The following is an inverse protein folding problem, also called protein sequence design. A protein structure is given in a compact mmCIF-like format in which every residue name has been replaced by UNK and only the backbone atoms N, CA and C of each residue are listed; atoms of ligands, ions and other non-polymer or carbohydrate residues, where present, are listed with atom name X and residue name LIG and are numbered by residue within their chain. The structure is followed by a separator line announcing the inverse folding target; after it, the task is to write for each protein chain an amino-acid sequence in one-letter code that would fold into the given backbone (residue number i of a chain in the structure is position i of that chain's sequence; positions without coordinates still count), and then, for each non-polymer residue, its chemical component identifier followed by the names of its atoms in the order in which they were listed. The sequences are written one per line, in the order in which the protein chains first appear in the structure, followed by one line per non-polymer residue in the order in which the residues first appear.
data_IF_219834424774
#
_entry.id   IF_219834424774
#
_cell.length_a   1.000
_cell.length_b   1.000
_cell.length_c   1.000
_cell.angle_alpha   90.00
_cell.angle_beta   90.00
_cell.angle_gamma   90.00
#
_symmetry.space_group_name_H-M   'P 1'
#
loop_
_entity.id
_entity.type
_entity.pdbx_description
1 polymer ?
#
# COMPACT_ATOMS: atom_id res chain seq x y z
N UNK A 1 54.35 -24.05 2.14
CA UNK A 1 53.11 -24.26 1.26
C UNK A 1 53.12 -23.41 -0.46
N UNK A 2 53.00 -24.00 -0.94
CA UNK A 2 53.23 -23.95 -2.55
C UNK A 2 52.54 -22.35 -2.75
N UNK A 3 53.17 -22.15 -3.39
CA UNK A 3 52.51 -20.40 -3.93
C UNK A 3 51.20 -20.90 -4.82
N UNK A 4 51.04 -21.51 -5.65
CA UNK A 4 49.60 -22.41 -6.04
C UNK A 4 48.53 -22.15 -4.74
N UNK A 5 48.75 -23.52 -3.76
CA UNK A 5 47.91 -23.24 -2.93
C UNK A 5 47.64 -21.89 -1.93
N UNK A 6 48.53 -20.82 -1.85
CA UNK A 6 47.67 -19.89 -1.17
C UNK A 6 47.45 -18.97 -2.24
N UNK A 7 47.55 -19.16 -3.98
CA UNK A 7 46.46 -18.04 -4.51
C UNK A 7 45.52 -18.88 -4.85
N UNK A 8 44.84 -20.09 -4.74
CA UNK A 8 43.79 -20.87 -4.71
C UNK A 8 43.18 -20.42 -3.37
N UNK A 9 43.62 -20.24 -2.46
CA UNK A 9 42.88 -20.10 -1.18
C UNK A 9 42.29 -18.60 -1.23
N UNK A 10 43.75 -17.79 -1.58
CA UNK A 10 43.04 -16.43 -1.80
C UNK A 10 42.14 -16.03 -2.65
N UNK A 11 42.30 -16.61 -4.03
CA UNK A 11 40.71 -16.13 -4.75
C UNK A 11 39.49 -16.56 -4.07
N UNK A 12 39.33 -18.19 -3.26
CA UNK A 12 38.16 -18.67 -3.15
C UNK A 12 38.05 -17.38 -1.70
N UNK A 13 39.13 -17.12 -0.76
CA UNK A 13 38.73 -16.24 0.34
C UNK A 13 38.10 -14.58 -0.39
N UNK A 14 38.50 -14.12 -1.37
CA UNK A 14 37.95 -12.98 -2.46
C UNK A 14 37.05 -13.19 -2.89
N UNK A 15 36.38 -14.60 -3.15
CA UNK A 15 35.26 -15.01 -4.03
C UNK A 15 34.16 -15.02 -3.22
N UNK A 16 34.36 -15.39 -1.79
CA UNK A 16 33.60 -15.71 -0.40
C UNK A 16 33.45 -14.51 0.17
N UNK A 17 33.76 -13.36 0.14
CA UNK A 17 34.00 -12.10 0.77
C UNK A 17 33.13 -11.23 -0.59
N UNK A 18 33.20 -11.18 -1.52
CA UNK A 18 33.06 -10.80 -2.74
C UNK A 18 31.29 -10.70 -2.81
N UNK A 19 30.83 -12.30 -2.27
CA UNK A 19 29.32 -12.82 -2.57
C UNK A 19 28.73 -12.70 -1.33
N UNK A 20 29.94 -12.79 -0.21
CA UNK A 20 29.29 -11.91 1.30
C UNK A 20 29.06 -10.54 1.54
N UNK A 21 29.67 -9.30 0.41
CA UNK A 21 29.65 -8.12 -0.04
C UNK A 21 28.57 -7.87 -0.81
N UNK A 22 28.70 -9.01 -1.87
CA UNK A 22 27.34 -8.67 -3.05
C UNK A 22 25.98 -9.65 -2.51
N UNK A 23 26.02 -9.64 -1.30
CA UNK A 23 24.38 -10.34 -0.44
C UNK A 23 23.98 -8.93 -0.23
N UNK A 24 24.38 -7.75 -0.79
CA UNK A 24 23.39 -6.79 -0.09
C UNK A 24 23.25 -6.07 -1.21
N UNK A 25 21.95 -5.53 -1.28
CA UNK A 25 20.94 -4.39 -2.12
C UNK A 25 20.66 -5.41 -3.50
N UNK A 26 20.10 -6.17 -3.76
CA UNK A 26 19.03 -6.08 -4.48
C UNK A 26 18.26 -5.50 -4.49
N UNK A 27 18.42 -4.46 -5.35
CA UNK A 27 17.28 -2.89 -5.60
C UNK A 27 15.77 -3.44 -5.96
N UNK A 28 14.81 -2.56 -5.22
CA UNK A 28 13.81 -2.82 -5.53
C UNK A 28 13.12 -3.30 -7.25
N UNK A 29 13.86 -3.06 -8.43
CA UNK A 29 13.49 -3.55 -9.22
C UNK A 29 14.14 -5.05 -10.31
N UNK A 30 15.21 -4.93 -9.03
CA UNK A 30 15.43 -6.20 -9.81
C UNK A 30 15.09 -6.91 -9.11
N UNK A 31 13.84 -7.08 -7.78
CA UNK A 31 13.44 -7.67 -6.94
C UNK A 31 11.96 -8.16 -7.71
N UNK A 32 11.93 -7.09 -7.84
CA UNK A 32 10.14 -7.20 -8.89
C UNK A 32 10.30 -7.86 -10.15
N UNK A 33 11.28 -7.29 -11.21
CA UNK A 33 11.93 -8.93 -12.39
C UNK A 33 12.12 -9.94 -12.21
N UNK A 34 13.27 -10.00 -10.33
CA UNK A 34 12.69 -11.56 -10.11
C UNK A 34 11.62 -12.67 -9.87
N UNK A 35 10.95 -11.35 -9.34
CA UNK A 35 9.23 -11.83 -9.10
C UNK A 35 8.68 -12.04 -10.31
N UNK A 36 8.59 -11.13 -11.06
CA UNK A 36 7.16 -11.61 -12.11
C UNK A 36 8.20 -12.60 -13.69
N UNK A 37 9.54 -12.93 -13.12
CA UNK A 37 10.20 -13.95 -14.08
C UNK A 37 9.74 -15.57 -13.49
N UNK A 38 9.26 -15.49 -12.02
CA UNK A 38 9.08 -16.40 -11.55
C UNK A 38 7.33 -16.54 -11.73
N UNK A 39 7.13 -15.98 -11.84
CA UNK A 39 5.37 -15.63 -12.22
C UNK A 39 5.11 -16.15 -13.71
N UNK A 40 5.89 -15.68 -14.21
CA UNK A 40 5.70 -16.00 -15.88
C UNK A 40 6.01 -17.49 -15.76
N UNK A 41 6.73 -17.97 -15.12
CA UNK A 41 7.58 -19.69 -15.59
C UNK A 41 6.31 -20.25 -14.73
N UNK A 42 5.55 -20.01 -14.06
CA UNK A 42 4.50 -20.41 -13.18
C UNK A 42 3.17 -20.49 -14.16
N UNK A 43 3.08 -19.33 -14.94
CA UNK A 43 1.76 -19.17 -15.63
C UNK A 43 2.31 -19.98 -16.98
N UNK A 44 2.87 -20.21 -17.75
CA UNK A 44 3.09 -21.67 -18.63
C UNK A 44 3.30 -22.72 -18.36
N UNK A 45 2.99 -22.93 -16.98
CA UNK A 45 2.14 -24.43 -16.61
C UNK A 45 1.20 -24.61 -16.83
N UNK A 46 0.41 -23.47 -16.97
CA UNK A 46 -1.43 -23.67 -17.05
C UNK A 46 -1.98 -23.38 -15.53
N UNK A 47 -1.48 -22.92 -15.02
CA UNK A 47 -2.16 -22.54 -13.59
C UNK A 47 -3.07 -21.42 -13.97
N UNK A 48 -3.85 -20.84 -12.80
CA UNK A 48 -4.91 -19.39 -12.96
C UNK A 48 -3.78 -18.43 -12.18
N UNK A 49 -3.98 -17.39 -12.43
CA UNK A 49 -3.23 -16.31 -12.01
C UNK A 49 -3.24 -15.94 -10.19
N UNK A 50 -4.04 -16.39 -9.64
CA UNK A 50 -4.02 -16.92 -7.65
C UNK A 50 -3.55 -17.89 -7.28
N UNK A 51 -3.30 -18.92 -8.26
CA UNK A 51 -2.18 -19.83 -7.99
C UNK A 51 -1.41 -19.93 -8.12
N UNK A 52 -0.96 -19.19 -9.19
CA UNK A 52 0.58 -18.50 -9.82
C UNK A 52 1.01 -17.60 -8.68
N UNK A 53 0.34 -16.51 -8.34
CA UNK A 53 0.85 -15.62 -7.07
C UNK A 53 1.48 -16.44 -5.94
N UNK A 54 -0.13 -17.66 -5.55
CA UNK A 54 0.24 -18.33 -4.10
C UNK A 54 1.68 -18.91 -4.34
N UNK A 55 1.28 -20.05 -5.37
CA UNK A 55 2.92 -20.30 -5.44
C UNK A 55 4.21 -19.33 -5.62
N UNK A 56 4.26 -18.50 -6.02
CA UNK A 56 5.37 -17.33 -5.79
C UNK A 56 5.37 -17.19 -4.63
N UNK A 57 4.30 -16.98 -3.97
CA UNK A 57 4.74 -16.30 -2.04
C UNK A 57 5.39 -17.84 -1.46
N UNK A 58 4.99 -18.99 -1.93
CA UNK A 58 5.30 -19.99 -0.99
C UNK A 58 6.22 -20.56 -0.77
N UNK A 59 7.00 -20.55 -2.18
CA UNK A 59 8.87 -20.48 -2.49
C UNK A 59 9.40 -19.13 -1.95
N UNK A 60 8.96 -18.24 -1.70
CA UNK A 60 10.00 -17.20 -1.10
C UNK A 60 9.90 -17.04 0.33
N UNK A 61 10.95 -16.90 0.21
CA UNK A 61 11.77 -17.08 1.61
C UNK A 61 11.33 -16.52 3.03
N UNK A 62 10.64 -15.23 2.65
CA UNK A 62 10.15 -14.68 4.28
C UNK A 62 8.84 -14.76 3.90
N UNK A 63 7.73 -15.57 3.06
CA UNK A 63 6.46 -15.71 2.86
C UNK A 63 6.48 -17.05 3.19
N UNK A 64 6.37 -18.04 3.03
CA UNK A 64 7.16 -19.47 2.85
C UNK A 64 6.13 -20.13 4.48
N UNK A 65 6.58 -19.57 5.49
CA UNK A 65 6.59 -19.85 6.89
C UNK A 65 4.94 -19.07 7.41
N UNK A 66 4.09 -17.94 6.79
CA UNK A 66 2.88 -17.60 6.64
C UNK A 66 2.06 -18.57 6.78
N UNK A 67 0.96 -18.90 7.39
CA UNK A 67 -0.33 -20.00 7.25
C UNK A 67 -0.89 -19.59 5.69
N UNK A 68 -1.54 -20.61 5.47
CA UNK A 68 -1.50 -20.72 3.52
C UNK A 68 -2.53 -20.09 3.38
N UNK A 69 -3.54 -20.03 4.69
CA UNK A 69 -4.80 -19.77 4.67
C UNK A 69 -4.87 -18.06 4.35
N UNK A 70 -3.87 -17.36 5.54
CA UNK A 70 -3.49 -15.75 5.28
C UNK A 70 -2.98 -15.17 4.05
N UNK A 71 -2.07 -16.01 2.95
CA UNK A 71 -1.72 -16.04 1.82
C UNK A 71 -2.66 -15.72 0.73
N UNK A 72 -3.62 -17.09 0.93
CA UNK A 72 -5.15 -17.28 0.03
C UNK A 72 -5.87 -15.90 0.19
N UNK A 73 -5.93 -15.41 1.51
CA UNK A 73 -6.59 -14.02 1.70
C UNK A 73 -6.18 -12.90 1.46
N UNK A 74 -4.91 -12.72 1.50
CA UNK A 74 -3.97 -11.90 0.73
C UNK A 74 -4.11 -11.53 -0.67
N UNK A 75 -3.79 -12.37 -1.57
CA UNK A 75 -4.27 -12.81 -2.86
C UNK A 75 -5.56 -12.43 -3.37
N UNK A 76 -6.34 -12.69 -2.35
CA UNK A 76 -8.00 -12.78 -3.31
C UNK A 76 -8.55 -11.17 -2.95
N UNK A 77 -7.53 -10.64 -1.90
CA UNK A 77 -8.00 -8.93 -1.81
C UNK A 77 -7.42 -8.50 -3.31
N UNK A 78 -6.16 -8.94 -3.41
CA UNK A 78 -4.83 -7.94 -4.08
C UNK A 78 -5.41 -7.82 -5.58
N UNK A 79 -6.25 -7.47 -6.37
CA UNK A 79 -7.29 -8.21 -7.60
C UNK A 79 -6.18 -8.25 -8.71
N UNK A 80 -4.41 -8.28 -8.61
CA UNK A 80 -4.04 -8.51 -10.04
C UNK A 80 -2.83 -8.94 -9.14
N UNK A 81 -1.57 -9.31 -9.86
CA UNK A 81 -0.04 -9.91 -10.18
C UNK A 81 0.48 -8.78 -9.50
N UNK A 82 0.24 -7.29 -10.35
CA UNK A 82 0.64 -6.28 -9.99
C UNK A 82 0.70 -5.98 -8.51
N UNK A 83 -0.40 -5.81 -7.89
CA UNK A 83 -0.99 -5.43 -6.59
C UNK A 83 0.07 -6.26 -5.68
N UNK A 84 -0.11 -8.06 -5.57
CA UNK A 84 0.62 -8.99 -5.13
C UNK A 84 1.76 -8.09 -4.94
N UNK A 85 2.76 -8.56 -6.06
CA UNK A 85 3.94 -7.61 -6.57
C UNK A 85 4.55 -6.42 -5.59
N UNK A 86 3.47 -5.50 -6.22
CA UNK A 86 3.99 -4.39 -5.30
C UNK A 86 3.92 -4.42 -3.68
N UNK A 87 2.92 -4.81 -3.20
CA UNK A 87 2.45 -5.51 -1.83
C UNK A 87 3.64 -6.09 -1.25
N UNK A 88 3.96 -7.70 -1.81
CA UNK A 88 5.26 -8.25 -1.60
C UNK A 88 7.09 -7.43 -0.96
N UNK A 89 6.66 -6.54 -2.42
CA UNK A 89 7.94 -5.13 -2.25
C UNK A 89 8.18 -4.59 -1.10
N UNK A 90 7.12 -3.68 -0.84
CA UNK A 90 6.81 -2.69 -0.37
C UNK A 90 7.43 -3.31 1.57
N UNK A 91 6.67 -4.42 1.87
CA UNK A 91 6.57 -4.93 3.07
C UNK A 91 7.74 -5.93 3.33
N UNK A 92 8.50 -6.36 1.87
CA UNK A 92 9.86 -6.31 2.18
C UNK A 92 10.71 -5.33 2.45
N UNK A 93 10.55 -4.87 1.49
CA UNK A 93 11.58 -3.51 2.21
C UNK A 93 11.29 -2.58 3.53
N UNK A 94 10.63 -2.51 4.22
CA UNK A 94 10.49 -2.15 5.43
C UNK A 94 9.72 -3.82 6.60
N UNK A 95 10.30 -4.73 5.86
CA UNK A 95 10.40 -5.85 6.77
C UNK A 95 9.14 -6.31 7.54
N UNK A 96 8.01 -5.65 7.13
CA UNK A 96 6.64 -5.76 7.52
C UNK A 96 5.85 -7.48 8.05
N UNK A 97 6.81 -8.56 6.61
CA UNK A 97 6.71 -9.49 6.87
C UNK A 97 7.18 -10.38 7.90
N UNK A 98 8.35 -10.18 8.49
CA UNK A 98 9.04 -10.29 9.50
C UNK A 98 8.75 -10.12 10.72
N UNK A 99 8.09 -8.56 11.34
CA UNK A 99 7.90 -8.12 12.12
C UNK A 99 6.24 -7.96 12.54
N UNK A 100 5.55 -7.84 11.62
CA UNK A 100 3.80 -7.60 12.44
C UNK A 100 3.09 -9.12 11.41
N UNK A 101 3.61 -9.28 10.15
CA UNK A 101 2.89 -10.54 9.79
C UNK A 101 2.91 -11.84 10.61
N UNK A 102 4.11 -12.08 11.00
CA UNK A 102 3.65 -13.75 11.76
C UNK A 102 2.64 -13.51 13.14
N UNK A 103 2.28 -12.52 13.83
CA UNK A 103 1.55 -12.64 14.80
C UNK A 103 -0.07 -12.21 14.13
N UNK A 104 -0.18 -11.12 12.94
CA UNK A 104 -1.48 -11.04 12.73
C UNK A 104 -2.44 -12.36 11.72
N UNK A 105 -1.17 -13.06 11.18
CA UNK A 105 -1.64 -14.13 10.66
C UNK A 105 -1.78 -15.36 11.59
N UNK A 106 -1.79 -15.10 13.12
CA UNK A 106 -2.15 -16.39 13.93
C UNK A 106 -3.86 -15.65 14.17
N UNK A 107 -4.29 -15.13 13.92
CA UNK A 107 -5.39 -13.96 14.50
C UNK A 107 -6.84 -15.13 13.47
N UNK A 108 -7.87 -15.86 14.04
CA UNK A 108 -8.63 -16.35 13.79
C UNK A 108 -9.52 -15.54 12.58
N UNK A 109 -9.60 -14.38 12.59
CA UNK A 109 -10.24 -13.61 11.62
C UNK A 109 -9.69 -13.16 11.11
N UNK A 110 -9.46 -13.25 9.86
CA UNK A 110 -8.41 -13.03 8.74
C UNK A 110 -9.09 -11.34 8.27
N UNK A 111 -10.12 -11.06 8.37
CA UNK A 111 -10.37 -9.81 7.79
C UNK A 111 -10.28 -8.81 8.71
N UNK A 112 -10.17 -9.08 10.09
CA UNK A 112 -8.96 -8.38 11.11
C UNK A 112 -7.51 -8.03 10.48
N UNK A 113 -6.80 -9.14 10.24
CA UNK A 113 -5.47 -8.89 9.89
C UNK A 113 -5.38 -8.35 8.38
N UNK A 114 -6.46 -8.38 7.95
CA UNK A 114 -6.23 -7.85 6.35
C UNK A 114 -6.33 -6.11 6.89
N UNK A 115 -7.49 -5.97 7.39
CA UNK A 115 -7.44 -4.35 7.97
C UNK A 115 -6.52 -4.00 8.89
N UNK A 116 -5.64 -4.50 9.58
CA UNK A 116 -4.26 -3.71 10.14
C UNK A 116 -3.60 -3.50 9.27
N UNK A 117 -3.26 -4.37 8.36
CA UNK A 117 -1.86 -4.92 7.04
C UNK A 117 -2.78 -3.29 6.77
N UNK A 118 -4.07 -3.21 6.21
CA UNK A 118 -4.45 -1.97 5.71
C UNK A 118 -3.97 -0.67 6.41
N UNK A 119 -3.87 -0.56 7.97
CA UNK A 119 -3.79 0.19 8.64
C UNK A 119 -2.52 1.03 8.57
N UNK A 120 -1.75 -0.66 8.91
CA UNK A 120 0.10 -0.23 8.30
C UNK A 120 0.09 0.64 7.46
N UNK A 121 -0.63 0.09 5.98
CA UNK A 121 -0.31 0.70 4.99
C UNK A 121 -0.52 2.46 4.47
N UNK A 122 -1.59 2.23 5.27
CA UNK A 122 -2.40 3.41 5.08
C UNK A 122 -1.61 4.90 6.42
N UNK A 123 -0.66 4.85 7.51
CA UNK A 123 -0.71 5.37 8.46
C UNK A 123 0.74 5.76 7.68
N UNK A 124 1.81 4.52 7.31
CA UNK A 124 3.09 4.52 6.73
C UNK A 124 2.80 5.36 5.12
N UNK A 125 1.54 5.77 4.54
CA UNK A 125 1.32 6.37 3.19
C UNK A 125 1.26 7.85 3.79
N UNK A 126 0.32 7.91 4.89
CA UNK A 126 0.24 8.96 5.26
C UNK A 126 1.92 10.27 6.06
N UNK A 127 2.73 9.22 6.66
CA UNK A 127 3.93 9.81 7.02
C UNK A 127 4.47 10.49 5.66
N UNK A 128 4.48 9.11 4.47
CA UNK A 128 4.90 9.67 2.73
C UNK A 128 4.64 11.33 2.85
N UNK A 129 3.10 11.37 3.32
CA UNK A 129 2.21 12.45 2.32
C UNK A 129 3.10 14.06 3.00
N UNK A 130 3.45 13.56 4.86
CA UNK A 130 4.41 14.64 5.28
C UNK A 130 5.38 14.96 5.02
N UNK A 131 5.88 14.07 4.04
CA UNK A 131 7.52 14.23 3.47
C UNK A 131 7.32 15.02 2.33
N UNK A 132 6.09 15.25 2.06
CA UNK A 132 5.75 15.57 0.47
C UNK A 132 6.36 14.79 -0.64
N UNK A 133 6.28 13.56 -0.13
CA UNK A 133 6.61 12.19 -1.33
C UNK A 133 5.10 11.69 -1.63
N UNK A 134 4.32 12.61 -2.17
CA UNK A 134 3.02 12.08 -2.96
C UNK A 134 2.97 11.09 -3.73
N UNK A 135 3.71 10.97 -4.70
CA UNK A 135 3.61 9.51 -5.53
C UNK A 135 4.08 8.49 -4.75
N UNK A 136 4.96 8.10 -3.49
CA UNK A 136 5.11 7.09 -3.03
C UNK A 136 4.02 7.24 -1.99
N UNK A 137 3.25 7.91 -1.47
CA UNK A 137 2.07 7.93 -0.35
C UNK A 137 0.74 7.56 -1.03
N UNK A 138 0.56 7.69 -2.51
CA UNK A 138 -0.70 7.60 -3.21
C UNK A 138 -0.56 6.00 -3.68
N UNK A 139 0.73 5.62 -3.72
CA UNK A 139 1.20 3.91 -4.49
C UNK A 139 0.87 2.91 -2.72
N UNK A 140 1.47 3.17 -2.09
CA UNK A 140 1.13 2.30 -0.52
C UNK A 140 -0.10 2.55 0.28
N UNK A 141 -0.85 4.15 -0.34
CA UNK A 141 -2.55 3.97 -0.20
C UNK A 141 -3.35 3.46 -0.94
N UNK A 142 -2.98 3.43 -2.08
CA UNK A 142 -3.86 2.59 -3.19
C UNK A 142 -3.84 0.70 -2.68
N UNK A 143 -2.37 0.42 -2.26
CA UNK A 143 -2.29 -0.90 -1.48
C UNK A 143 -3.32 -1.08 -0.60
N UNK A 144 -3.54 0.19 0.31
CA UNK A 144 -4.31 -0.33 1.74
C UNK A 144 -5.81 0.14 1.11
N UNK A 145 -6.30 0.79 0.34
CA UNK A 145 -7.47 0.60 -0.31
C UNK A 145 -7.59 -0.70 -0.54
N UNK A 146 -6.91 -0.96 -1.70
CA UNK A 146 -7.15 -2.63 -1.78
C UNK A 146 -7.49 -3.61 -1.15
N UNK A 147 -6.78 -3.89 -0.21
CA UNK A 147 -7.25 -4.62 1.29
C UNK A 147 -8.22 -4.59 1.86
N UNK A 148 -8.42 -3.12 1.91
CA UNK A 148 -9.77 -2.69 2.56
C UNK A 148 -10.56 -1.36 2.15
N UNK A 149 -11.26 -1.47 1.12
CA UNK A 149 -11.85 -0.43 0.25
C UNK A 149 -13.37 0.11 1.05
N UNK A 150 -13.57 -0.57 1.93
CA UNK A 150 -14.87 0.21 2.50
C UNK A 150 -14.42 0.94 3.92
N UNK A 151 -12.95 1.17 4.57
CA UNK A 151 -12.52 1.39 5.58
C UNK A 151 -12.30 3.47 5.33
N UNK A 152 -13.08 3.73 6.47
CA UNK A 152 -12.73 5.45 5.82
C UNK A 152 -10.94 5.71 6.36
N UNK A 153 -10.66 4.87 6.97
CA UNK A 153 -8.97 5.35 6.67
C UNK A 153 -7.90 4.75 6.11
N UNK A 154 -8.28 4.05 4.48
CA UNK A 154 -8.05 3.78 3.74
C UNK A 154 -8.02 5.18 2.77
N UNK A 155 -9.22 5.46 2.23
CA UNK A 155 -10.01 6.25 1.25
C UNK A 155 -9.36 8.25 1.58
N UNK A 156 -9.42 8.19 2.69
CA UNK A 156 -9.28 9.46 3.74
C UNK A 156 -7.83 9.94 3.17
N UNK A 157 -6.81 9.54 3.57
CA UNK A 157 -5.40 9.74 3.54
C UNK A 157 -5.29 9.71 1.90
N UNK A 158 -5.90 8.66 0.60
CA UNK A 158 -5.84 8.92 -0.47
C UNK A 158 -6.50 9.81 -0.96
N UNK A 159 -7.40 10.18 -0.24
CA UNK A 159 -7.80 11.97 -1.02
C UNK A 159 -7.48 12.89 -0.59
N UNK A 160 -6.43 13.18 0.85
CA UNK A 160 -5.87 14.10 1.18
C UNK A 160 -4.54 14.73 0.65
N UNK A 161 -3.81 12.91 -0.73
CA UNK A 161 -3.01 12.93 -1.64
C UNK A 161 -3.45 13.30 -2.51
N UNK A 162 -4.51 13.15 -2.81
CA UNK A 162 -5.03 13.64 -4.20
C UNK A 162 -4.89 15.25 -4.25
N UNK A 163 -5.59 15.68 -3.49
CA UNK A 163 -6.19 16.84 -3.18
C UNK A 163 -4.54 17.84 -3.18
N UNK A 164 -3.73 17.06 -2.50
CA UNK A 164 -2.28 18.14 -2.05
C UNK A 164 -1.64 17.73 -3.66
N UNK A 165 -1.99 17.09 -4.01
CA UNK A 165 -1.62 16.76 -6.14
C UNK A 165 -2.42 17.44 -7.10
N UNK A 166 -3.53 18.10 -6.73
CA UNK A 166 -4.17 18.86 -7.52
C UNK A 166 -5.19 18.15 -8.27
N UNK A 167 -5.58 16.73 -8.36
CA UNK A 167 -6.22 15.74 -8.46
C UNK A 167 -7.39 16.23 -7.50
N UNK A 168 -8.60 17.15 -7.80
CA UNK A 168 -9.55 17.46 -7.36
C UNK A 168 -10.68 16.62 -7.43
N UNK A 169 -10.79 16.81 -8.99
CA UNK A 169 -12.33 15.56 -9.37
C UNK A 169 -11.86 14.14 -8.53
N UNK A 170 -10.73 13.87 -8.81
CA UNK A 170 -10.94 12.24 -8.05
C UNK A 170 -10.35 12.49 -6.61
N UNK A 171 -10.14 13.65 -5.98
CA UNK A 171 -10.37 13.42 -4.71
C UNK A 171 -11.36 13.58 -3.38
N UNK A 172 -12.61 14.36 -4.76
CA UNK A 172 -13.84 14.65 -3.77
C UNK A 172 -14.80 13.39 -3.80
N UNK A 173 -14.69 11.96 -4.47
CA UNK A 173 -15.65 10.80 -3.82
C UNK A 173 -14.96 10.61 -3.22
N UNK A 174 -13.88 10.32 -2.75
CA UNK A 174 -13.03 9.55 -1.57
C UNK A 174 -13.73 10.43 -0.27
N UNK A 175 -13.38 11.63 -0.61
CA UNK A 175 -13.53 12.86 0.62
C UNK A 175 -15.03 12.26 1.28
N UNK A 176 -16.40 12.43 0.05
CA UNK A 176 -17.59 12.00 0.38
C UNK A 176 -17.44 10.36 0.78
N UNK A 177 -17.36 9.32 0.14
CA UNK A 177 -17.54 7.99 0.79
C UNK A 177 -16.51 8.00 2.33
N UNK A 178 -15.59 8.46 2.34
CA UNK A 178 -13.96 8.42 3.34
C UNK A 178 -14.84 8.61 4.77
N UNK A 179 -15.75 10.14 4.59
CA UNK A 179 -16.63 10.99 5.85
C UNK A 179 -17.20 10.15 5.90
N UNK A 180 -18.65 9.19 4.94
CA UNK A 180 -19.74 8.68 4.85
C UNK A 180 -19.57 7.56 6.19
N UNK A 181 -18.33 6.81 5.82
CA UNK A 181 -17.69 5.62 6.84
C UNK A 181 -17.20 5.85 7.78
N UNK A 182 -16.83 7.10 7.74
CA UNK A 182 -16.53 7.25 9.21
C UNK A 182 -17.08 7.88 10.09
N UNK A 183 -18.45 8.46 9.62
CA UNK A 183 -19.26 8.98 10.33
C UNK A 183 -20.40 7.62 10.91
N UNK A 184 -20.54 6.51 9.92
CA UNK A 184 -20.99 4.95 10.28
C UNK A 184 -20.16 4.49 11.20
N UNK A 185 -19.58 4.40 11.49
CA UNK A 185 -17.89 3.82 12.33
C UNK A 185 -18.32 4.26 13.69
N UNK A 186 -18.38 6.20 14.29
CA UNK A 186 -18.56 6.51 14.93
C UNK A 186 -20.10 6.30 15.57
N UNK A 187 -21.11 6.13 14.81
CA UNK A 187 -22.46 5.88 14.97
C UNK A 187 -22.43 3.85 16.07
N UNK A 188 -21.38 3.16 15.20
CA UNK A 188 -21.18 1.90 15.45
C UNK A 188 -20.56 1.70 17.22
N UNK A 189 -19.39 2.67 17.34
CA UNK A 189 -18.45 2.49 18.24
C UNK A 189 -19.22 2.18 20.02
N UNK A 190 -18.66 0.97 20.02
CA UNK A 190 -19.02 0.14 21.39
C UNK A 190 -17.73 1.29 22.28
N UNK A 191 -18.43 1.60 23.74
CA UNK A 191 -17.00 1.87 24.55
C UNK A 191 -15.96 1.44 25.16
N UNK A 192 -16.11 0.11 24.94
CA UNK A 192 -14.86 -1.17 24.98
C UNK A 192 -14.24 -1.63 24.01
N UNK A 193 -14.48 -0.74 22.79
CA UNK A 193 -13.94 -1.05 21.39
C UNK A 193 -12.32 -0.52 21.34
N UNK A 194 -11.65 -1.05 22.56
CA UNK A 194 -10.18 -0.53 22.84
C UNK A 194 -8.93 -1.38 22.02
N UNK A 195 -9.59 -2.59 21.37
CA UNK A 195 -7.98 -3.14 20.82
C UNK A 195 -8.13 -2.49 19.47
N UNK A 196 -8.77 -1.73 18.89
CA UNK A 196 -9.01 -1.48 17.02
C UNK A 196 -9.32 -0.55 17.03
N UNK A 197 -9.20 0.98 17.01
CA UNK A 197 -9.73 2.23 16.72
C UNK A 197 -8.89 2.12 15.78
N UNK A 198 -9.84 2.36 14.20
CA UNK A 198 -9.38 2.93 12.99
C UNK A 198 -8.71 4.55 12.90
N UNK A 199 -9.18 5.03 14.05
CA UNK A 199 -8.74 6.61 13.93
C UNK A 199 -7.21 6.49 14.68
N UNK A 200 -6.57 5.14 15.68
CA UNK A 200 -5.19 5.16 16.17
C UNK A 200 -4.59 4.97 14.85
N UNK A 201 -4.95 5.01 13.70
CA UNK A 201 -4.36 4.04 11.81
C UNK A 201 -4.11 5.76 11.46
N UNK A 202 -4.80 6.80 12.02
CA UNK A 202 -4.11 8.43 11.06
C UNK A 202 -3.59 9.20 11.95
N UNK A 203 -3.91 9.03 13.41
CA UNK A 203 -3.49 9.75 14.70
C UNK A 203 -3.67 9.49 16.02
N UNK A 204 -2.91 8.73 16.76
CA UNK A 204 -3.06 8.13 18.23
C UNK A 204 -4.03 9.47 19.38
N UNK A 205 -3.49 10.86 18.67
CA UNK A 205 -4.14 11.96 19.64
C UNK A 205 -4.97 13.33 19.65
N UNK A 206 -5.94 12.61 17.99
CA UNK A 206 -7.00 13.56 17.08
C UNK A 206 -8.28 13.31 17.40
N UNK A 207 -8.86 13.95 18.96
CA UNK A 207 -10.51 14.03 18.33
C UNK A 207 -11.31 13.65 17.44
N UNK A 208 -12.06 12.64 17.59
CA UNK A 208 -12.90 12.56 16.45
C UNK A 208 -13.65 13.81 15.62
N UNK A 209 -13.77 14.57 16.33
CA UNK A 209 -14.07 15.96 15.74
C UNK A 209 -13.17 16.81 15.21
N UNK A 210 -11.98 17.08 15.64
CA UNK A 210 -11.14 17.87 14.55
C UNK A 210 -10.68 16.87 13.46
N UNK A 211 -10.76 15.31 14.18
CA UNK A 211 -10.39 14.94 12.18
C UNK A 211 -11.25 14.85 11.87
N UNK A 212 -12.22 15.17 11.82
CA UNK A 212 -13.16 15.22 10.73
C UNK A 212 -13.69 16.22 10.50
N UNK A 213 -13.10 17.46 10.83
CA UNK A 213 -13.58 18.77 10.55
C UNK A 213 -11.86 19.20 9.95
N UNK A 214 -10.73 18.51 9.76
CA UNK A 214 -9.63 18.77 9.23
C UNK A 214 -10.24 17.91 7.44
N UNK A 215 -10.69 16.94 7.34
CA UNK A 215 -11.43 16.33 6.09
C UNK A 215 -12.15 16.80 5.24
N UNK A 216 -13.23 17.34 6.27
CA UNK A 216 -14.39 18.14 5.86
C UNK A 216 -13.56 19.53 4.96
N UNK A 217 -13.20 20.27 6.04
CA UNK A 217 -12.40 20.93 5.12
C UNK A 217 -11.56 20.90 3.72
N UNK A 218 -10.96 19.74 3.95
CA UNK A 218 -10.62 19.63 2.66
C UNK A 218 -11.45 19.20 1.50
N UNK A 219 -12.16 18.87 1.94
CA UNK A 219 -13.79 18.21 0.78
C UNK A 219 -13.80 19.24 -0.12
N UNK A 220 -14.49 19.90 1.29
CA UNK A 220 -15.07 21.52 1.03
C UNK A 220 -13.91 22.34 -0.11
N UNK A 221 -12.73 22.14 0.35
CA UNK A 221 -11.97 22.58 -0.54
C UNK A 221 -11.77 22.59 -2.15
N UNK A 222 -12.02 20.75 -2.18
CA UNK A 222 -11.48 20.22 -3.64
C UNK A 222 -13.04 20.46 -4.50
N UNK A 223 -14.35 20.92 -3.44
CA UNK A 223 -15.71 20.82 -4.52
C UNK A 223 -15.28 22.20 -5.00
N UNK A 224 -14.76 23.59 -3.96
CA UNK A 224 -15.04 24.65 -5.06
C UNK A 224 -13.79 24.65 -5.89
N UNK A 225 -12.87 24.54 -5.92
CA UNK A 225 -11.89 23.85 -6.67
C UNK A 225 -12.13 23.02 -7.97
N UNK A 226 -13.21 22.11 -8.30
CA UNK A 226 -14.16 21.96 -9.16
C UNK A 226 -15.16 22.66 -9.61
N UNK A 227 -16.08 23.46 -8.53
CA UNK A 227 -16.81 24.26 -9.91
C UNK A 227 -16.13 25.63 -10.22
N UNK A 228 -15.21 25.95 -9.54
CA UNK A 228 -14.18 26.93 -10.35
C UNK A 228 -13.51 26.39 -11.58
N UNK A 229 -13.27 25.17 -11.78
CA UNK A 229 -12.53 24.88 -13.09
C UNK A 229 -14.06 24.85 -14.28
N UNK A 230 -15.16 24.33 -13.79
CA UNK A 230 -16.41 24.05 -14.28
C UNK A 230 -16.68 25.86 -15.06
N UNK A 231 -16.77 26.48 -14.11
CA UNK A 231 -16.99 28.51 -14.35
C UNK A 231 -15.84 28.89 -15.50
N UNK A 232 -14.71 28.03 -15.33
CA UNK A 232 -13.67 28.61 -16.16
C UNK A 232 -13.86 28.31 -17.85
N UNK A 233 -14.30 26.83 -17.84
CA UNK A 233 -14.43 26.40 -18.96
C UNK A 233 -15.79 26.72 -19.64
N UNK A 234 -16.69 27.18 -18.65
CA UNK A 234 -17.63 27.72 -19.90
C UNK A 234 -17.35 28.94 -20.40
N UNK A 235 -16.87 29.92 -19.45
CA UNK A 235 -15.86 31.07 -19.92
C UNK A 235 -15.42 31.32 -21.29
N UNK A 236 -14.70 30.16 -21.38
CA UNK A 236 -13.46 29.45 -22.72
C UNK A 236 -14.39 29.25 -23.93
N UNK A 237 -15.64 28.67 -23.47
CA UNK A 237 -16.26 28.11 -24.58
C UNK A 237 -17.21 29.33 -25.47
N UNK A 238 -17.80 30.14 -24.10
CA UNK A 238 -18.54 30.72 -24.65
C UNK A 238 -17.69 32.01 -25.43
N UNK A 239 -16.36 32.30 -25.04
CA UNK A 239 -15.25 33.00 -26.55
C UNK A 239 -14.97 32.42 -27.53
N UNK A 240 -14.95 31.18 -27.82
CA UNK A 240 -14.96 30.36 -29.15
C UNK A 240 -16.18 30.46 -29.70
N UNK A 241 -17.82 30.95 -29.42
CA UNK A 241 -18.75 31.21 -29.96
C UNK A 241 -19.32 32.28 -29.99
N UNK A 242 -18.49 33.51 -29.69
CA UNK A 242 -18.40 34.47 -30.15
C UNK A 242 -17.34 35.23 -31.51
N UNK A 243 -16.75 34.50 -31.53
CA UNK A 243 -15.63 34.78 -32.56
C UNK A 243 -16.08 34.18 -34.54
N UNK A 244 -17.45 33.38 -34.18
CA UNK A 244 -17.47 32.44 -35.49
C UNK A 244 -19.03 33.76 -35.99
#
# INVERSE_FOLDING_TARGET
MDYFTFWIITVFAAVAVYRLLSRRLVTPKARVNAMLRRYYALERTGLTEPECLLQMLLTRREWKNLPHRFLVQLVSRLRSKEDVIRFVSVSEDYRYQRTHYPELSKQTNLDDAMTEIACLFARFGFRLQREERYKEAEFVQKLALRLQPHQYFTKLPLAATYHSTGRHSDALPLFEEGLTNFDEFEKGRRSDDQAFSPAACLGAEIDSREFRDRYEKLREACRKAAEGASTSLVYFAGFTELLC
#
